data_IF_628659876400
#
_entry.id   IF_628659876400
#
_cell.length_a   1.000
_cell.length_b   1.000
_cell.length_c   1.000
_cell.angle_alpha   90.00
_cell.angle_beta   90.00
_cell.angle_gamma   90.00
#
_symmetry.space_group_name_H-M   'P 1'
#
loop_
_entity.id
_entity.type
_entity.pdbx_description
1 polymer ?
#
# COMPACT_ATOMS: atom_id res chain seq x y z
N UNK A 1 -15.91 38.37 37.88
CA UNK A 1 -15.72 39.62 36.43
C UNK A 1 -14.33 39.73 35.64
N UNK A 2 -13.36 40.70 36.47
CA UNK A 2 -12.81 41.14 36.17
C UNK A 2 -11.47 40.52 36.31
N UNK A 3 -11.79 39.58 37.39
CA UNK A 3 -10.44 38.99 37.67
C UNK A 3 -10.36 37.50 36.60
N UNK A 4 -12.20 36.96 36.39
CA UNK A 4 -11.95 35.89 35.32
C UNK A 4 -11.77 35.91 33.81
N UNK A 5 -11.73 37.85 33.83
CA UNK A 5 -11.51 38.19 32.03
C UNK A 5 -9.55 38.72 31.97
N UNK A 6 -9.12 38.70 33.27
CA UNK A 6 -7.57 38.75 33.54
C UNK A 6 -6.91 37.45 32.89
N UNK A 7 -7.57 36.22 33.79
CA UNK A 7 -7.40 34.83 34.25
C UNK A 7 -7.48 34.10 32.53
N UNK A 8 -8.30 34.38 31.95
CA UNK A 8 -8.63 33.88 30.51
C UNK A 8 -7.61 34.85 29.73
N UNK A 9 -6.98 35.96 30.17
CA UNK A 9 -6.31 36.96 28.91
C UNK A 9 -4.56 36.27 29.35
N UNK A 10 -4.74 35.77 30.11
CA UNK A 10 -3.10 34.96 30.84
C UNK A 10 -2.98 33.91 30.28
N UNK A 11 -4.16 32.62 30.80
CA UNK A 11 -3.88 31.34 29.96
C UNK A 11 -3.82 31.73 28.47
N UNK A 12 -4.45 32.19 27.63
CA UNK A 12 -4.76 32.25 26.46
C UNK A 12 -3.52 32.96 25.75
N UNK A 13 -2.58 34.01 26.41
CA UNK A 13 -0.96 34.35 26.39
C UNK A 13 -0.01 33.13 27.04
N UNK A 14 -0.38 32.56 27.73
CA UNK A 14 0.72 31.17 28.22
C UNK A 14 0.43 30.26 27.20
N UNK A 15 -1.24 29.74 26.90
CA UNK A 15 -1.06 28.65 25.62
C UNK A 15 -0.41 28.99 24.52
N UNK A 16 -0.48 30.45 23.73
CA UNK A 16 0.25 31.09 22.49
C UNK A 16 1.74 31.04 23.10
N UNK A 17 2.50 31.45 24.01
CA UNK A 17 3.93 31.56 24.35
C UNK A 17 4.59 29.69 24.54
N UNK A 18 3.30 28.92 24.94
CA UNK A 18 3.84 27.36 25.00
C UNK A 18 3.88 27.04 23.95
N UNK A 19 2.90 27.29 23.06
CA UNK A 19 3.10 26.47 21.16
C UNK A 19 4.01 26.93 20.59
N UNK A 20 4.40 28.27 20.69
CA UNK A 20 5.37 28.84 20.20
C UNK A 20 6.79 28.23 20.51
N UNK A 21 7.11 27.95 21.48
CA UNK A 21 8.02 27.49 22.94
C UNK A 21 8.33 26.32 22.29
N UNK A 22 7.01 25.21 22.47
CA UNK A 22 7.13 23.47 21.78
C UNK A 22 7.36 23.89 20.34
N UNK A 23 6.67 24.32 19.82
CA UNK A 23 7.26 24.30 18.11
C UNK A 23 8.54 24.54 17.83
N UNK A 24 9.37 25.14 18.82
CA UNK A 24 11.03 25.43 17.87
C UNK A 24 11.46 24.28 18.30
N UNK A 25 11.44 24.11 19.86
CA UNK A 25 12.33 22.68 20.04
C UNK A 25 11.50 21.36 19.65
N UNK A 26 10.04 21.35 19.01
CA UNK A 26 9.35 20.26 18.45
C UNK A 26 10.00 19.73 17.09
N UNK A 27 10.95 20.87 16.65
CA UNK A 27 11.76 20.57 14.95
C UNK A 27 12.93 19.87 15.14
N UNK A 28 13.46 19.23 16.04
CA UNK A 28 13.99 18.04 16.04
C UNK A 28 12.87 16.84 15.88
N UNK A 29 12.66 16.53 14.85
CA UNK A 29 11.55 15.80 13.96
C UNK A 29 12.15 14.77 13.63
N UNK A 30 13.38 13.99 14.03
CA UNK A 30 14.20 12.68 14.31
C UNK A 30 13.73 11.81 15.25
N UNK A 31 13.29 12.69 16.44
CA UNK A 31 12.64 11.86 18.02
C UNK A 31 11.53 12.00 18.35
N UNK A 32 10.44 12.68 17.28
CA UNK A 32 9.08 13.31 17.66
C UNK A 32 8.74 11.78 18.70
N UNK A 33 8.58 10.65 18.29
CA UNK A 33 8.14 9.36 18.64
C UNK A 33 8.67 9.25 20.20
N UNK A 34 9.03 9.68 20.85
CA UNK A 34 9.60 9.82 22.13
C UNK A 34 9.26 10.99 23.29
N UNK A 35 8.36 12.14 22.37
CA UNK A 35 7.99 13.17 22.86
C UNK A 35 6.29 13.02 22.49
N UNK A 36 5.87 11.78 22.97
CA UNK A 36 4.13 11.55 23.16
C UNK A 36 3.43 12.48 23.76
N UNK A 37 3.89 12.79 25.16
CA UNK A 37 3.54 13.22 26.04
C UNK A 37 3.22 15.05 26.02
N UNK A 38 4.13 14.95 25.30
CA UNK A 38 4.76 16.96 24.52
C UNK A 38 3.66 16.96 23.63
N UNK A 39 3.33 16.08 22.56
CA UNK A 39 2.22 16.01 21.55
C UNK A 39 0.99 16.10 21.88
N UNK A 40 0.60 15.44 23.41
CA UNK A 40 -0.69 15.34 23.55
C UNK A 40 -1.30 16.98 24.59
N UNK A 41 -0.29 17.68 25.10
CA UNK A 41 -0.06 18.92 25.67
C UNK A 41 -0.10 19.93 24.91
N UNK A 42 0.39 19.99 23.34
CA UNK A 42 0.54 20.79 22.31
C UNK A 42 -1.03 20.47 21.74
N UNK A 43 -1.67 19.28 21.60
CA UNK A 43 -2.92 19.37 21.15
C UNK A 43 -3.85 20.01 21.53
N UNK A 44 -3.93 19.97 23.13
CA UNK A 44 -4.74 20.68 24.32
C UNK A 44 -4.61 22.24 23.87
N UNK A 45 -3.38 22.79 24.04
CA UNK A 45 -3.00 24.00 23.50
C UNK A 45 -3.46 24.55 22.40
N UNK A 46 -3.14 23.57 21.36
CA UNK A 46 -3.74 23.90 19.61
C UNK A 46 -5.10 23.91 19.52
N UNK A 47 -5.88 22.92 20.66
CA UNK A 47 -7.44 23.53 20.26
C UNK A 47 -8.11 24.39 20.82
N UNK A 48 -7.26 25.68 21.72
CA UNK A 48 -7.52 26.96 22.41
C UNK A 48 -7.12 27.78 21.69
N UNK A 49 -6.49 27.47 20.33
CA UNK A 49 -5.53 28.63 19.60
C UNK A 49 -5.69 28.43 18.47
N UNK A 50 -5.94 29.59 17.80
CA UNK A 50 -5.82 30.16 16.41
C UNK A 50 -4.57 29.71 15.31
N UNK A 51 -3.53 28.92 15.88
CA UNK A 51 -2.50 29.12 15.68
C UNK A 51 -1.73 28.42 14.86
N UNK A 52 -2.95 27.16 14.33
CA UNK A 52 -2.45 25.92 13.87
C UNK A 52 -2.40 26.23 12.22
N UNK A 53 -2.63 27.42 11.43
CA UNK A 53 -2.50 27.64 10.15
C UNK A 53 -1.05 28.33 10.18
N UNK A 54 -0.79 28.78 10.90
CA UNK A 54 0.71 29.81 11.03
C UNK A 54 1.75 28.55 11.01
N UNK A 55 1.12 27.42 11.92
CA UNK A 55 2.39 26.72 12.49
C UNK A 55 2.67 25.28 11.53
N UNK A 56 1.37 25.21 10.65
CA UNK A 56 1.14 24.27 9.17
C UNK A 56 2.04 24.86 7.62
N UNK A 57 2.23 26.17 7.70
CA UNK A 57 2.88 27.01 6.48
C UNK A 57 4.47 26.76 7.38
N UNK A 58 4.58 27.04 8.58
CA UNK A 58 5.93 27.03 8.73
C UNK A 58 6.66 25.43 8.85
N UNK A 59 5.87 24.85 9.71
CA UNK A 59 5.90 22.93 9.64
C UNK A 59 6.33 22.23 7.45
N UNK A 60 5.32 23.58 7.06
CA UNK A 60 6.01 22.88 5.46
C UNK A 60 6.92 23.43 4.57
N UNK A 61 7.40 24.63 5.06
CA UNK A 61 8.54 25.07 4.69
C UNK A 61 9.95 24.77 5.15
N UNK A 62 9.64 24.44 6.83
CA UNK A 62 10.52 23.46 6.91
C UNK A 62 11.23 22.52 7.05
N UNK A 63 9.63 21.54 6.42
CA UNK A 63 10.42 20.36 6.27
C UNK A 63 10.55 20.23 4.29
N UNK A 64 10.37 21.12 3.96
CA UNK A 64 10.51 21.20 2.61
C UNK A 64 12.02 21.40 1.94
N UNK A 65 12.62 22.23 3.31
CA UNK A 65 14.11 22.59 3.80
C UNK A 65 14.60 21.84 3.78
N UNK A 66 14.61 20.89 4.84
CA UNK A 66 15.39 19.60 5.50
C UNK A 66 15.42 18.07 4.86
N UNK A 67 13.92 18.45 4.02
CA UNK A 67 14.11 16.70 3.53
C UNK A 67 13.91 16.73 1.98
N UNK A 68 13.94 17.84 1.34
CA UNK A 68 12.79 17.57 -0.03
C UNK A 68 14.15 17.84 -1.03
N UNK A 69 15.81 17.53 -0.40
CA UNK A 69 17.37 17.66 -1.34
C UNK A 69 16.89 16.66 -1.66
N UNK A 70 17.79 16.78 -2.97
CA UNK A 70 18.12 15.97 -4.39
C UNK A 70 18.93 14.62 -3.30
N UNK A 71 19.87 15.43 -2.75
CA UNK A 71 21.22 14.39 -1.63
C UNK A 71 20.44 13.40 -0.73
N UNK A 72 18.98 13.97 -0.40
CA UNK A 72 19.05 12.76 0.92
C UNK A 72 17.82 11.19 -0.07
N UNK A 73 18.17 10.17 0.23
CA UNK A 73 17.89 8.85 0.35
C UNK A 73 16.37 8.99 0.47
N UNK A 74 15.50 8.23 -0.99
CA UNK A 74 13.96 8.23 -1.05
C UNK A 74 13.25 7.95 0.20
N UNK A 75 13.81 6.27 1.01
CA UNK A 75 13.93 5.53 1.75
C UNK A 75 13.46 6.63 3.27
N UNK A 76 14.79 7.62 3.08
CA UNK A 76 14.55 8.21 4.65
C UNK A 76 13.57 9.59 4.44
N UNK A 77 13.02 9.74 3.15
CA UNK A 77 12.31 10.61 2.93
C UNK A 77 10.66 10.18 3.36
N UNK A 78 10.29 9.08 2.56
CA UNK A 78 9.22 8.05 3.07
C UNK A 78 9.37 7.87 5.04
N UNK A 79 10.53 7.50 5.63
CA UNK A 79 10.63 7.08 6.84
C UNK A 79 10.12 8.11 7.32
N UNK A 80 10.43 9.23 7.18
CA UNK A 80 10.44 10.71 7.95
C UNK A 80 8.27 11.25 7.76
N UNK A 81 8.06 11.00 6.18
CA UNK A 81 7.09 11.28 6.12
C UNK A 81 6.34 10.75 6.54
N UNK A 82 6.40 8.76 6.97
CA UNK A 82 5.28 8.36 7.84
C UNK A 82 5.60 8.57 9.44
N UNK A 83 6.64 8.86 10.09
CA UNK A 83 6.69 9.23 11.28
C UNK A 83 5.96 10.62 11.59
N UNK A 84 5.86 11.70 10.36
CA UNK A 84 4.95 13.19 10.48
C UNK A 84 3.29 12.74 10.35
N UNK A 85 3.11 11.87 9.77
CA UNK A 85 1.83 11.57 9.54
C UNK A 85 1.12 11.16 10.72
N UNK A 86 2.23 10.15 11.62
CA UNK A 86 2.08 9.49 12.81
C UNK A 86 1.81 10.34 14.00
N UNK A 87 2.76 11.70 14.34
CA UNK A 87 2.77 12.74 14.93
C UNK A 87 1.45 13.68 14.38
N UNK A 88 0.76 13.85 13.35
CA UNK A 88 0.37 15.30 12.98
C UNK A 88 -1.15 14.59 13.07
N UNK A 89 -1.15 13.35 13.15
CA UNK A 89 -2.54 12.49 13.40
C UNK A 89 -2.58 12.88 14.95
N UNK A 90 -1.43 12.64 15.79
CA UNK A 90 -1.77 12.81 16.96
C UNK A 90 -2.32 14.47 17.64
N UNK A 91 -1.41 15.40 16.74
CA UNK A 91 -1.96 16.99 17.37
C UNK A 91 -3.17 17.19 16.53
N UNK A 92 -3.45 17.19 14.99
CA UNK A 92 -4.60 17.58 14.76
C UNK A 92 -5.55 16.49 13.75
N UNK A 93 -6.53 15.81 14.93
CA UNK A 93 -7.30 14.71 14.47
C UNK A 93 -8.58 15.17 13.32
N UNK A 94 -8.44 16.15 12.65
CA UNK A 94 -8.93 17.27 12.27
C UNK A 94 -8.28 17.08 10.27
N UNK A 95 -6.84 16.59 10.45
CA UNK A 95 -5.98 16.28 9.44
C UNK A 95 -5.82 17.08 8.40
N UNK A 96 -6.39 18.41 8.19
CA UNK A 96 -6.26 19.37 8.09
C UNK A 96 -4.74 20.26 7.71
N UNK A 97 -3.74 19.86 8.95
CA UNK A 97 -2.31 20.63 8.97
C UNK A 97 -1.76 19.19 8.16
N UNK A 98 -2.30 18.15 7.97
CA UNK A 98 -1.93 16.97 7.14
C UNK A 98 -1.66 17.05 5.78
N UNK A 99 -2.50 17.83 5.29
CA UNK A 99 -3.23 17.91 4.05
C UNK A 99 -2.00 18.79 3.24
N UNK A 100 -1.76 19.97 4.03
CA UNK A 100 -0.34 21.21 3.48
C UNK A 100 0.47 20.94 3.49
N UNK A 101 1.13 19.69 4.39
CA UNK A 101 2.17 19.41 5.00
C UNK A 101 2.59 18.53 3.67
N UNK A 102 1.66 17.72 3.43
CA UNK A 102 1.91 16.57 2.79
C UNK A 102 1.91 16.48 0.76
N UNK A 103 1.16 17.58 0.77
CA UNK A 103 1.23 18.44 -0.66
C UNK A 103 2.72 18.05 -1.11
N UNK A 104 3.75 18.98 -0.96
CA UNK A 104 4.58 19.09 -1.26
C UNK A 104 5.66 18.20 -1.49
N UNK A 105 5.61 17.08 -0.53
CA UNK A 105 6.39 15.85 -0.03
C UNK A 105 5.78 14.99 -1.17
N UNK A 106 4.50 14.46 -1.26
CA UNK A 106 3.65 13.97 -2.18
C UNK A 106 4.46 13.86 -3.92
N UNK A 107 4.35 15.62 -3.91
CA UNK A 107 4.69 16.06 -5.55
C UNK A 107 6.12 15.87 -5.81
N UNK A 108 6.94 15.65 -4.24
CA UNK A 108 8.50 15.41 -4.74
C UNK A 108 8.94 14.13 -4.93
N UNK A 109 8.30 12.91 -4.04
CA UNK A 109 8.00 11.96 -4.48
C UNK A 109 7.77 11.12 -5.90
N UNK A 110 6.54 11.58 -6.04
CA UNK A 110 5.72 11.19 -7.66
C UNK A 110 7.25 11.46 -8.45
N UNK A 111 7.99 12.39 -8.34
CA UNK A 111 8.65 12.52 -9.26
C UNK A 111 10.24 12.00 -9.55
N UNK A 112 10.17 10.53 -8.49
CA UNK A 112 11.46 10.04 -8.26
C UNK A 112 10.60 8.40 -8.35
N UNK A 113 11.62 7.92 -9.58
CA UNK A 113 11.32 6.67 -9.84
C UNK A 113 11.07 5.27 -8.67
N UNK A 114 11.96 5.36 -7.84
CA UNK A 114 12.37 4.27 -6.89
C UNK A 114 11.51 4.57 -6.30
N UNK A 115 10.84 5.48 -5.84
CA UNK A 115 9.52 5.40 -4.49
C UNK A 115 8.74 4.16 -4.24
N UNK A 116 8.26 3.51 -5.30
CA UNK A 116 7.40 2.44 -5.31
C UNK A 116 8.31 1.32 -4.81
N UNK A 117 9.10 1.09 -5.34
CA UNK A 117 10.27 0.01 -4.76
C UNK A 117 10.97 0.33 -3.64
N UNK A 118 10.71 1.85 -2.90
CA UNK A 118 11.39 2.03 -1.43
C UNK A 118 10.13 1.80 -0.94
N UNK A 119 8.76 1.97 -1.23
CA UNK A 119 7.31 2.05 -0.04
C UNK A 119 7.10 0.56 -0.16
N UNK A 120 7.62 -0.18 -1.45
CA UNK A 120 7.52 -1.64 -0.97
C UNK A 120 7.95 -2.60 -0.09
N UNK A 121 9.48 -1.82 -0.48
CA UNK A 121 10.37 -2.47 0.40
C UNK A 121 10.39 -1.85 2.14
N UNK A 122 9.83 -0.68 2.43
CA UNK A 122 9.54 -0.43 3.80
C UNK A 122 8.26 -1.21 4.43
N UNK A 123 7.16 -1.73 3.51
CA UNK A 123 5.91 -2.13 4.05
C UNK A 123 6.01 -3.30 4.31
N UNK A 124 6.76 -4.56 3.17
CA UNK A 124 6.76 -5.88 3.08
C UNK A 124 8.19 -6.43 3.78
N UNK A 125 9.25 -5.76 3.61
CA UNK A 125 10.48 -6.65 4.29
C UNK A 125 10.68 -6.48 5.49
N UNK A 126 9.80 -5.64 6.20
CA UNK A 126 10.45 -5.21 7.52
C UNK A 126 8.97 -5.85 8.31
N UNK A 127 9.17 -7.21 8.33
CA UNK A 127 7.88 -8.04 9.52
C UNK A 127 7.52 -7.44 10.84
N UNK A 128 8.81 -6.71 11.24
CA UNK A 128 8.18 -6.10 12.87
C UNK A 128 7.84 -4.48 12.75
N UNK A 129 7.37 -4.14 11.61
CA UNK A 129 6.83 -2.71 11.01
C UNK A 129 5.58 -2.75 11.52
N UNK A 130 4.94 -1.68 12.08
CA UNK A 130 3.36 -1.94 12.62
C UNK A 130 2.87 -1.34 10.88
N UNK A 131 3.20 -1.15 9.95
CA UNK A 131 2.99 -0.86 8.57
C UNK A 131 2.13 -1.96 8.07
N UNK A 132 3.14 -3.20 8.47
CA UNK A 132 3.20 -4.90 7.98
C UNK A 132 2.04 -5.09 8.48
N UNK A 133 1.46 -4.82 9.73
CA UNK A 133 0.18 -5.21 10.31
C UNK A 133 -0.91 -4.38 9.84
N UNK A 134 -0.51 -3.17 9.68
CA UNK A 134 -1.60 -2.84 8.99
C UNK A 134 -2.18 -3.05 7.32
N UNK A 135 -1.66 -4.20 7.09
CA UNK A 135 -1.46 -4.36 5.50
C UNK A 135 -3.16 -5.65 5.60
N UNK A 136 -3.09 -6.01 6.81
CA UNK A 136 -4.34 -7.31 7.31
C UNK A 136 -5.32 -6.31 7.80
N UNK A 137 -5.65 -5.20 7.61
CA UNK A 137 -6.89 -4.29 7.65
C UNK A 137 -7.49 -4.20 6.18
N UNK A 138 -8.68 -3.60 6.28
CA UNK A 138 -9.35 -3.81 5.28
C UNK A 138 -9.20 -2.86 4.06
N UNK A 139 -8.82 -2.40 3.11
CA UNK A 139 -8.36 -1.23 2.10
C UNK A 139 -9.55 -0.02 1.95
N UNK A 140 -9.42 0.83 2.64
CA UNK A 140 -10.04 1.75 2.46
C UNK A 140 -10.32 2.36 0.64
N UNK A 141 -10.79 2.46 0.16
CA UNK A 141 -10.91 3.53 -0.93
C UNK A 141 -10.69 4.39 -1.11
N UNK A 142 -9.73 5.36 -0.94
CA UNK A 142 -10.21 7.26 -1.25
C UNK A 142 -10.14 7.11 -2.78
N UNK A 143 -11.25 7.92 -3.23
CA UNK A 143 -11.82 8.41 -4.21
C UNK A 143 -10.61 9.46 -4.82
N UNK A 144 -9.67 9.04 -5.56
CA UNK A 144 -9.04 9.80 -6.20
C UNK A 144 -9.90 10.83 -7.28
N UNK A 145 -10.04 11.71 -7.37
CA UNK A 145 -10.13 13.39 -8.29
C UNK A 145 -9.92 12.66 -9.41
N UNK A 146 -11.02 12.72 -10.11
CA UNK A 146 -11.49 12.50 -11.01
C UNK A 146 -12.22 13.44 -11.34
N UNK A 147 -12.10 14.29 -12.13
CA UNK A 147 -13.25 15.47 -12.59
C UNK A 147 -14.26 15.24 -13.21
N UNK A 148 -14.79 14.16 -13.44
CA UNK A 148 -15.94 13.76 -14.27
C UNK A 148 -16.87 13.64 -12.90
N UNK A 149 -16.82 13.35 -11.84
CA UNK A 149 -18.14 12.78 -11.22
C UNK A 149 -18.45 14.17 -10.00
N UNK A 150 -18.04 15.08 -10.47
CA UNK A 150 -18.73 16.21 -10.15
C UNK A 150 -20.34 17.03 -10.70
N UNK A 151 -20.40 16.16 -11.87
CA UNK A 151 -21.58 17.48 -12.61
C UNK A 151 -22.44 15.88 -12.86
N UNK A 152 -22.85 15.35 -11.79
CA UNK A 152 -23.93 14.47 -12.00
C UNK A 152 -24.80 14.26 -10.49
N UNK A 153 -24.12 14.64 -9.66
CA UNK A 153 -25.03 15.05 -8.49
C UNK A 153 -26.22 16.04 -8.53
N UNK A 154 -27.41 15.66 -8.35
CA UNK A 154 -28.44 16.17 -8.54
C UNK A 154 -28.93 16.71 -6.42
N UNK A 155 -29.62 18.24 -6.85
CA UNK A 155 -29.32 18.63 -5.13
C UNK A 155 -30.20 18.02 -4.09
N UNK A 156 -29.32 18.05 -2.65
CA UNK A 156 -30.27 16.68 -1.68
C UNK A 156 -31.60 17.50 -1.36
N UNK A 157 -32.81 17.36 -2.25
CA UNK A 157 -34.36 17.83 -2.15
C UNK A 157 -34.69 17.40 -0.58
N UNK A 158 -35.43 18.03 0.32
CA UNK A 158 -36.30 17.65 1.71
C UNK A 158 -37.31 16.51 1.10
N UNK A 159 -36.78 15.58 1.86
CA UNK A 159 -38.17 14.09 1.56
C UNK A 159 -38.80 14.56 3.02
N UNK A 160 -39.91 14.98 3.29
CA UNK A 160 -40.59 14.89 4.29
C UNK A 160 -41.15 13.53 4.29
N UNK A 161 -41.64 13.03 5.93
CA UNK A 161 -42.26 11.53 5.96
C UNK A 161 -42.95 11.26 5.89
N UNK A 162 -44.10 11.76 5.67
CA UNK A 162 -45.81 11.45 5.57
C UNK A 162 -46.22 11.67 4.03
N UNK A 163 -45.82 10.66 3.55
CA UNK A 163 -46.95 10.54 2.24
C UNK A 163 -47.07 9.15 2.07
N UNK A 164 -48.23 8.63 2.26
CA UNK A 164 -48.82 7.30 2.01
C UNK A 164 -48.62 6.36 1.00
N UNK A 165 -48.02 5.29 0.48
CA UNK A 165 -48.27 4.51 -0.55
C UNK A 165 -49.71 4.51 -0.77
N UNK A 166 -50.27 4.90 -1.83
CA UNK A 166 -51.20 4.16 -2.57
C UNK A 166 -50.97 3.71 -4.00
N UNK A 167 -51.16 2.15 -4.12
CA UNK A 167 -51.05 1.09 -4.76
C UNK A 167 -52.43 1.58 -6.23
N UNK A 168 -51.66 1.57 -7.80
CA UNK A 168 -52.24 1.13 -9.45
C UNK A 168 -51.65 0.21 -9.80
N UNK A 169 -52.15 -0.49 -10.42
CA UNK A 169 -51.94 -1.58 -11.04
C UNK A 169 -51.29 -1.28 -12.76
N UNK A 170 -50.66 -2.18 -13.18
CA UNK A 170 -50.24 -3.01 -13.96
C UNK A 170 -50.21 -2.30 -15.59
N UNK A 171 -49.35 -1.96 -16.28
CA UNK A 171 -49.07 -3.06 -17.69
C UNK A 171 -48.23 -2.99 -18.09
N UNK A 172 -47.68 -3.95 -18.69
CA UNK A 172 -46.66 -4.32 -19.68
C UNK A 172 -45.65 -2.57 -20.40
N UNK A 173 -44.79 -3.26 -20.48
CA UNK A 173 -43.81 -2.97 -21.52
C UNK A 173 -42.10 -3.65 -21.34
N UNK A 174 -41.34 -4.51 -21.76
CA UNK A 174 -40.45 -5.46 -21.88
C UNK A 174 -39.62 -4.29 -22.74
N UNK A 175 -38.64 -3.31 -22.40
CA UNK A 175 -37.54 -2.84 -23.36
C UNK A 175 -35.96 -3.11 -22.37
N UNK A 176 -35.21 -3.59 -23.61
CA UNK A 176 -33.84 -3.79 -22.87
C UNK A 176 -32.90 -2.64 -22.86
N UNK A 177 -32.54 -2.53 -21.67
CA UNK A 177 -31.79 -1.68 -21.13
C UNK A 177 -30.63 -2.40 -20.18
N UNK A 178 -29.30 -2.62 -20.45
CA UNK A 178 -28.44 -3.10 -19.57
C UNK A 178 -28.29 -2.57 -18.09
N UNK A 179 -28.27 -3.99 -17.23
CA UNK A 179 -28.06 -4.41 -16.09
C UNK A 179 -26.49 -3.73 -15.59
N UNK A 180 -25.99 -2.35 -15.52
CA UNK A 180 -25.58 -1.77 -14.31
C UNK A 180 -25.93 -2.28 -12.84
N UNK A 181 -25.68 -3.55 -12.42
CA UNK A 181 -25.87 -3.28 -11.17
C UNK A 181 -24.77 -2.50 -10.35
N UNK A 182 -25.45 -1.67 -9.74
CA UNK A 182 -25.17 -0.54 -8.82
C UNK A 182 -25.57 -1.02 -7.74
N UNK A 183 -23.90 -2.08 -7.05
CA UNK A 183 -23.52 -2.48 -5.94
C UNK A 183 -24.01 -1.32 -4.71
N UNK A 184 -25.16 -1.34 -4.50
CA UNK A 184 -25.68 -0.14 -2.54
C UNK A 184 -25.32 -1.52 -2.00
N UNK A 185 -24.28 -1.64 -1.51
CA UNK A 185 -23.89 -2.16 -0.32
C UNK A 185 -24.94 -1.52 0.80
N UNK A 186 -25.64 -2.66 1.42
CA UNK A 186 -26.51 -2.32 2.28
C UNK A 186 -25.85 -2.08 3.39
N UNK A 187 -24.93 -0.83 4.16
CA UNK A 187 -24.39 -0.75 5.36
C UNK A 187 -25.62 -1.46 6.67
N UNK A 188 -24.39 -1.96 7.76
CA UNK A 188 -25.55 -2.83 8.50
C UNK A 188 -26.38 -1.26 9.61
N UNK A 189 -27.70 -1.19 9.96
CA UNK A 189 -28.16 -0.34 10.57
C UNK A 189 -27.08 0.29 11.69
N UNK A 190 -27.09 -1.06 12.19
CA UNK A 190 -26.13 -0.76 13.64
C UNK A 190 -24.79 0.14 13.20
N UNK A 191 -24.41 0.09 12.18
CA UNK A 191 -23.23 0.34 12.21
C UNK A 191 -22.72 2.35 12.20
N UNK A 192 -23.85 2.65 10.83
CA UNK A 192 -24.81 4.09 10.58
C UNK A 192 -25.37 4.55 11.85
N UNK A 193 -25.61 3.96 13.01
CA UNK A 193 -26.28 4.39 14.54
C UNK A 193 -25.11 4.82 15.06
N UNK A 194 -24.23 4.03 15.49
CA UNK A 194 -22.87 4.93 15.88
C UNK A 194 -21.96 5.93 14.84
N UNK A 195 -21.54 5.37 13.87
CA UNK A 195 -21.17 6.75 13.01
C UNK A 195 -22.35 7.90 12.91
N UNK A 196 -23.30 7.69 12.79
CA UNK A 196 -24.06 8.91 12.97
C UNK A 196 -24.09 9.89 14.98
N UNK A 197 -24.38 8.99 15.63
CA UNK A 197 -23.81 9.35 17.07
C UNK A 197 -22.37 9.90 17.28
N UNK A 198 -21.47 9.51 16.50
CA UNK A 198 -20.25 9.94 16.94
C UNK A 198 -19.50 11.39 15.84
N UNK A 199 -20.49 11.76 14.91
CA UNK A 199 -21.12 12.43 13.56
C UNK A 199 -20.51 14.07 15.16
N UNK A 200 -19.15 14.65 14.19
CA UNK A 200 -19.05 15.70 14.30
C UNK A 200 -18.40 16.74 13.34
N UNK A 201 -19.74 18.65 12.82
CA UNK A 201 -19.52 19.46 11.85
C UNK A 201 -17.78 19.63 12.16
N UNK A 202 -17.04 19.89 11.01
CA UNK A 202 -15.98 20.10 10.60
C UNK A 202 -15.64 21.34 11.25
N UNK A 203 -14.61 21.46 12.24
CA UNK A 203 -14.55 22.72 12.71
C UNK A 203 -13.77 23.79 11.99
N UNK A 204 -14.22 25.10 12.74
CA UNK A 204 -14.13 26.47 11.49
C UNK A 204 -12.59 26.91 11.08
N UNK A 205 -12.14 25.92 10.94
CA UNK A 205 -10.34 26.29 11.11
C UNK A 205 -10.58 25.06 9.34
N UNK A 206 -11.06 24.64 9.24
CA UNK A 206 -11.47 23.37 8.01
C UNK A 206 -11.72 24.37 7.06
N UNK A 207 -12.15 25.56 7.12
CA UNK A 207 -12.39 26.77 5.90
C UNK A 207 -11.35 26.63 4.93
N UNK A 208 -10.45 26.12 4.86
CA UNK A 208 -9.29 26.27 3.88
C UNK A 208 -9.31 25.47 3.15
N UNK A 209 -9.20 23.98 3.26
CA UNK A 209 -9.84 22.52 2.20
C UNK A 209 -11.12 22.25 2.78
N UNK A 210 -12.80 22.76 2.03
CA UNK A 210 -13.52 22.49 2.01
C UNK A 210 -13.91 20.98 1.81
N UNK A 211 -12.74 20.25 1.23
CA UNK A 211 -12.91 18.62 1.05
C UNK A 211 -11.55 17.84 1.68
N UNK A 212 -11.58 17.94 2.82
CA UNK A 212 -11.01 17.05 3.91
C UNK A 212 -11.73 16.01 4.15
N UNK A 213 -12.16 14.80 3.25
CA UNK A 213 -12.88 13.77 3.25
C UNK A 213 -12.86 12.89 4.66
N UNK A 214 -13.86 12.99 5.52
CA UNK A 214 -14.33 11.67 6.39
C UNK A 214 -13.60 10.76 6.04
N UNK A 215 -13.13 10.48 4.94
CA UNK A 215 -12.35 9.05 4.55
C UNK A 215 -10.86 9.26 4.92
N UNK A 216 -10.65 10.15 4.87
CA UNK A 216 -9.05 10.64 4.82
C UNK A 216 -8.70 10.54 6.40
N UNK A 217 -9.31 10.39 7.40
CA UNK A 217 -9.72 10.64 8.60
C UNK A 217 -9.51 8.56 9.01
N UNK A 218 -10.05 8.11 8.22
CA UNK A 218 -9.99 6.51 8.17
C UNK A 218 -9.21 5.83 7.84
N UNK A 219 -8.38 6.67 6.76
CA UNK A 219 -7.45 6.07 6.00
C UNK A 219 -6.12 5.55 6.63
N UNK A 220 -5.61 4.12 6.20
CA UNK A 220 -4.19 4.24 6.77
C UNK A 220 -3.37 4.59 6.11
N UNK A 221 -1.93 4.86 6.86
CA UNK A 221 -0.80 5.13 6.17
C UNK A 221 -0.64 4.48 4.90
N UNK A 222 -1.09 3.24 4.91
CA UNK A 222 -0.59 2.50 3.65
C UNK A 222 -1.70 2.86 2.37
N UNK A 223 -2.47 3.55 2.99
CA UNK A 223 -3.92 3.94 1.91
C UNK A 223 -3.15 5.53 1.77
N UNK A 224 -2.52 6.02 2.68
CA UNK A 224 -2.09 7.46 2.06
C UNK A 224 -0.71 7.07 1.04
N UNK A 225 0.10 6.19 1.49
CA UNK A 225 1.47 6.26 0.53
C UNK A 225 1.03 5.67 -0.78
N UNK A 226 -0.06 4.57 -1.18
CA UNK A 226 -0.27 4.00 -2.16
C UNK A 226 -1.35 5.05 -2.91
N UNK A 227 -2.13 6.16 -2.43
CA UNK A 227 -2.50 7.04 -3.31
C UNK A 227 -1.46 8.41 -3.31
N UNK A 228 -0.37 8.65 -3.46
CA UNK A 228 0.71 9.23 -3.71
C UNK A 228 1.11 8.91 -5.10
N UNK A 229 0.56 7.71 -5.81
CA UNK A 229 0.90 7.14 -6.83
C UNK A 229 0.08 6.92 -7.83
N UNK A 230 -1.14 6.48 -7.24
CA UNK A 230 -2.42 7.10 -7.79
C UNK A 230 -3.13 5.26 -8.34
N UNK A 231 -2.48 4.51 -7.87
CA UNK A 231 -3.29 3.04 -8.56
C UNK A 231 -2.60 1.72 -7.76
N UNK A 232 -3.63 1.24 -7.01
CA UNK A 232 -3.19 -0.18 -6.67
C UNK A 232 -2.30 -1.18 -7.36
N UNK A 233 -2.97 -1.05 -8.72
CA UNK A 233 -2.35 -1.74 -10.26
C UNK A 233 -0.69 -1.32 -9.96
N UNK A 234 -0.41 -0.41 -10.15
CA UNK A 234 1.07 0.16 -10.10
C UNK A 234 2.09 -0.37 -9.15
N UNK A 235 1.40 -0.72 -7.79
CA UNK A 235 1.79 -0.87 -6.66
C UNK A 235 2.37 -2.70 -6.34
N UNK A 236 1.26 -3.26 -7.12
CA UNK A 236 1.07 -4.40 -7.28
C UNK A 236 2.09 -5.10 -8.39
N UNK A 237 2.25 -4.29 -9.64
CA UNK A 237 3.08 -4.63 -10.82
C UNK A 237 4.49 -4.22 -10.43
N UNK A 238 5.03 -3.34 -9.46
CA UNK A 238 6.20 -2.96 -9.00
C UNK A 238 6.81 -3.83 -8.27
N UNK A 239 5.56 -4.68 -7.18
CA UNK A 239 5.76 -5.55 -6.46
C UNK A 239 5.99 -6.97 -7.06
N UNK A 240 5.52 -7.43 -8.13
CA UNK A 240 5.79 -8.63 -9.41
C UNK A 240 7.09 -8.32 -9.56
N UNK A 241 7.58 -6.93 -10.21
CA UNK A 241 8.90 -6.68 -10.65
C UNK A 241 9.70 -7.41 -9.39
N UNK A 242 9.70 -6.41 -8.42
CA UNK A 242 10.69 -6.73 -7.27
C UNK A 242 10.77 -8.53 -6.78
N UNK A 243 9.18 -9.09 -6.93
CA UNK A 243 9.83 -10.47 -6.53
C UNK A 243 10.01 -11.56 -7.71
N UNK A 244 10.12 -11.11 -9.21
CA UNK A 244 10.83 -11.24 -10.03
C UNK A 244 12.22 -11.05 -9.82
N UNK A 245 12.88 -9.71 -9.58
CA UNK A 245 14.01 -9.75 -9.38
C UNK A 245 14.54 -10.37 -8.10
N UNK A 246 13.84 -10.70 -7.28
CA UNK A 246 14.42 -11.27 -6.14
C UNK A 246 14.62 -12.98 -6.00
N UNK A 247 13.71 -13.62 -6.96
CA UNK A 247 13.79 -15.20 -7.40
C UNK A 247 15.22 -15.17 -8.17
N UNK A 248 15.45 -14.21 -8.71
CA UNK A 248 16.04 -14.92 -9.64
C UNK A 248 18.04 -14.15 -8.67
N UNK A 249 17.92 -13.53 -8.26
CA UNK A 249 19.20 -13.02 -7.45
C UNK A 249 19.37 -13.74 -6.14
N UNK A 250 18.15 -14.53 -5.67
CA UNK A 250 18.26 -15.25 -4.37
C UNK A 250 18.68 -16.35 -4.38
N UNK A 251 19.48 -17.31 -3.90
CA UNK A 251 19.57 -18.56 -3.82
C UNK A 251 18.66 -19.37 -2.63
N UNK A 252 18.63 -18.23 -1.30
CA UNK A 252 17.36 -19.31 -0.51
C UNK A 252 16.64 -18.11 0.14
N UNK A 253 15.24 -18.35 -1.24
CA UNK A 253 14.11 -17.84 -1.13
C UNK A 253 13.62 -18.53 0.07
N UNK A 254 12.72 -18.04 0.32
CA UNK A 254 11.81 -17.81 1.25
C UNK A 254 10.29 -17.64 1.03
N UNK A 255 10.25 -18.56 0.51
CA UNK A 255 8.73 -18.88 -0.01
C UNK A 255 7.18 -18.84 0.95
N UNK A 256 7.76 -18.89 2.33
CA UNK A 256 6.69 -18.64 2.94
C UNK A 256 6.55 -17.40 3.78
N UNK A 257 7.23 -16.94 3.25
CA UNK A 257 7.29 -15.29 3.89
C UNK A 257 6.73 -14.38 2.38
N UNK A 258 7.11 -14.83 1.30
CA UNK A 258 6.09 -14.25 0.40
C UNK A 258 4.80 -14.63 0.37
N UNK A 259 4.89 -15.89 0.93
CA UNK A 259 3.29 -16.48 0.69
C UNK A 259 2.24 -15.69 2.35
N UNK A 260 2.55 -15.67 2.81
CA UNK A 260 2.43 -14.61 4.30
C UNK A 260 2.06 -13.18 3.62
N UNK A 261 3.14 -12.50 2.89
CA UNK A 261 3.07 -11.14 2.16
C UNK A 261 1.56 -11.16 1.55
N UNK A 262 1.29 -12.20 0.07
CA UNK A 262 0.23 -12.52 -0.41
C UNK A 262 -0.97 -12.34 0.32
N UNK A 263 -1.11 -13.09 1.35
CA UNK A 263 -1.98 -13.17 2.14
C UNK A 263 -2.57 -12.03 2.94
N UNK A 264 -1.75 -10.98 2.96
CA UNK A 264 -1.84 -9.28 3.64
C UNK A 264 -2.47 -8.83 2.41
N UNK A 265 -1.58 -9.27 1.24
CA UNK A 265 -2.10 -8.30 0.50
C UNK A 265 -3.61 -8.52 -0.12
N UNK A 266 -3.65 -10.04 -0.27
CA UNK A 266 -5.10 -10.12 -0.41
C UNK A 266 -6.03 -10.02 0.36
N UNK A 267 -5.91 -9.40 1.52
CA UNK A 267 -6.67 -9.07 2.71
C UNK A 267 -7.18 -7.53 2.33
N UNK A 268 -6.02 -6.97 2.03
CA UNK A 268 -5.92 -5.45 1.76
C UNK A 268 -6.76 -4.99 0.17
N UNK A 269 -6.19 -5.70 -0.91
CA UNK A 269 -6.33 -4.89 -1.90
C UNK A 269 -7.51 -6.22 -2.15
N UNK A 270 -7.94 -7.27 -2.06
CA UNK A 270 -9.05 -8.16 -2.54
C UNK A 270 -8.15 -9.48 -3.59
N UNK A 271 -8.72 -10.58 -3.45
CA UNK A 271 -8.13 -11.69 -4.25
C UNK A 271 -7.96 -11.40 -6.07
N UNK A 272 -9.69 -10.61 -6.29
CA UNK A 272 -9.39 -10.65 -8.25
C UNK A 272 -7.73 -9.84 -8.09
N UNK A 273 -7.08 -9.15 -7.53
CA UNK A 273 -6.43 -8.06 -7.74
C UNK A 273 -4.66 -8.83 -7.53
N UNK A 274 -4.84 -10.03 -7.14
CA UNK A 274 -3.66 -10.26 -6.54
C UNK A 274 -3.93 -11.72 -6.85
N UNK A 275 -4.27 -12.29 -8.23
CA UNK A 275 -4.59 -13.33 -8.80
C UNK A 275 -3.08 -13.80 -9.61
N UNK A 276 -2.48 -12.87 -10.04
CA UNK A 276 -1.40 -12.79 -10.90
C UNK A 276 -0.12 -13.19 -9.91
N UNK A 277 0.30 -12.55 -8.82
CA UNK A 277 1.11 -12.92 -7.51
C UNK A 277 0.83 -14.07 -7.28
N UNK A 278 -0.61 -14.50 -7.16
CA UNK A 278 -0.75 -16.16 -6.73
C UNK A 278 -0.18 -17.20 -7.64
N UNK A 279 -0.23 -16.78 -9.08
CA UNK A 279 0.31 -17.52 -10.48
C UNK A 279 1.60 -17.80 -10.16
N UNK A 280 2.80 -16.66 -9.77
CA UNK A 280 3.80 -16.69 -9.60
C UNK A 280 4.89 -17.29 -7.96
N UNK A 281 3.78 -17.21 -7.32
CA UNK A 281 4.12 -18.35 -6.00
C UNK A 281 3.74 -19.41 -6.03
N UNK A 282 2.61 -19.91 -6.87
CA UNK A 282 2.52 -21.27 -7.14
C UNK A 282 3.84 -22.11 -8.05
N UNK A 283 4.03 -20.86 -9.31
CA UNK A 283 4.64 -21.69 -10.34
C UNK A 283 6.36 -22.34 -9.19
N UNK A 284 6.58 -21.22 -8.28
CA UNK A 284 7.77 -21.49 -7.52
C UNK A 284 7.50 -22.57 -6.40
N UNK A 285 6.35 -22.68 -6.14
CA UNK A 285 6.00 -24.17 -4.95
C UNK A 285 5.75 -25.38 -6.17
N UNK A 286 5.80 -25.37 -7.14
CA UNK A 286 5.13 -26.01 -8.13
C UNK A 286 6.79 -26.82 -8.39
N UNK A 287 7.67 -25.82 -8.86
CA UNK A 287 8.89 -25.97 -9.65
C UNK A 287 10.12 -26.49 -8.53
N UNK A 288 10.07 -26.16 -7.30
CA UNK A 288 10.42 -27.11 -5.61
C UNK A 288 9.59 -28.11 -6.09
N UNK A 289 8.87 -28.45 -5.75
CA UNK A 289 8.63 -29.91 -5.57
C UNK A 289 8.83 -30.93 -6.85
N UNK A 290 8.78 -30.26 -8.25
CA UNK A 290 9.25 -31.03 -9.64
C UNK A 290 10.74 -31.12 -9.17
N UNK A 291 11.84 -30.28 -9.13
CA UNK A 291 13.00 -30.58 -8.67
C UNK A 291 13.39 -32.15 -8.02
N UNK A 292 12.87 -31.37 -6.63
CA UNK A 292 12.59 -32.75 -5.63
C UNK A 292 12.18 -33.95 -6.31
N UNK A 293 11.19 -34.03 -6.55
CA UNK A 293 10.82 -35.56 -7.36
C UNK A 293 11.58 -36.13 -8.41
N UNK A 294 12.18 -35.29 -9.13
CA UNK A 294 13.29 -35.65 -10.17
C UNK A 294 14.45 -36.00 -9.79
N UNK A 295 15.09 -35.22 -8.32
CA UNK A 295 16.21 -35.19 -7.73
C UNK A 295 15.93 -36.83 -7.31
N UNK A 296 14.73 -37.23 -7.25
CA UNK A 296 14.93 -38.86 -5.90
C UNK A 296 15.05 -39.38 -6.95
N UNK A 297 14.54 -39.52 -8.02
CA UNK A 297 13.91 -40.27 -9.11
C UNK A 297 15.42 -40.83 -9.86
N UNK A 298 16.59 -39.58 -9.82
CA UNK A 298 17.49 -39.73 -10.36
C UNK A 298 18.54 -40.37 -9.30
N UNK A 299 18.08 -40.39 -8.28
CA UNK A 299 18.77 -41.37 -7.33
C UNK A 299 19.02 -42.60 -7.25
N UNK A 300 17.46 -42.82 -7.18
CA UNK A 300 16.80 -44.62 -7.55
C UNK A 300 17.70 -44.79 -9.01
N UNK A 301 18.07 -44.01 -9.46
CA UNK A 301 18.75 -44.56 -10.87
C UNK A 301 20.14 -45.23 -10.66
N UNK A 302 20.76 -43.95 -9.72
CA UNK A 302 22.43 -44.06 -9.89
C UNK A 302 22.81 -45.38 -8.53
N UNK A 303 21.43 -45.59 -7.61
CA UNK A 303 21.19 -46.66 -7.04
C UNK A 303 21.88 -48.07 -7.79
N UNK A 304 20.69 -48.03 -9.24
CA UNK A 304 20.89 -49.17 -10.01
C UNK A 304 22.22 -49.05 -10.88
N UNK A 305 23.00 -48.10 -11.33
CA UNK A 305 23.74 -47.61 -12.12
C UNK A 305 25.01 -47.24 -11.07
N UNK A 306 26.04 -48.17 -10.82
CA UNK A 306 27.76 -47.50 -10.51
C UNK A 306 28.51 -47.10 -12.04
N UNK A 307 28.30 -45.80 -12.25
CA UNK A 307 29.53 -45.43 -13.50
C UNK A 307 29.38 -43.94 -12.60
N UNK A 308 30.45 -43.15 -12.29
CA UNK A 308 31.21 -41.93 -12.64
C UNK A 308 31.14 -41.67 -13.98
N UNK A 309 31.35 -40.33 -14.81
CA UNK A 309 32.05 -39.61 -14.79
C UNK A 309 31.17 -38.02 -15.69
N UNK A 310 30.44 -37.69 -15.26
CA UNK A 310 30.43 -36.32 -15.73
C UNK A 310 30.60 -35.27 -14.59
N UNK A 311 31.42 -33.93 -14.83
CA UNK A 311 31.86 -33.32 -14.16
C UNK A 311 30.90 -32.66 -13.46
N UNK A 312 29.48 -32.14 -14.15
CA UNK A 312 28.26 -31.46 -13.47
C UNK A 312 27.05 -32.55 -13.89
N UNK A 313 26.73 -33.07 -12.64
CA UNK A 313 25.48 -34.07 -12.53
C UNK A 313 24.28 -33.09 -12.37
N UNK A 314 23.08 -33.77 -12.53
CA UNK A 314 21.85 -33.21 -12.84
C UNK A 314 21.29 -32.35 -11.39
N UNK A 315 22.14 -33.23 -10.20
CA UNK A 315 21.51 -33.03 -9.10
C UNK A 315 22.36 -31.45 -8.97
N UNK A 316 23.51 -30.96 -9.31
CA UNK A 316 23.98 -29.79 -8.88
C UNK A 316 23.14 -28.95 -9.70
N UNK A 317 21.82 -29.10 -10.89
CA UNK A 317 21.50 -28.15 -11.28
C UNK A 317 20.37 -27.39 -10.11
N UNK A 318 19.97 -26.34 -10.44
CA UNK A 318 18.85 -25.83 -9.39
C UNK A 318 18.14 -25.20 -11.03
N UNK A 319 17.36 -25.81 -11.07
CA UNK A 319 16.61 -25.11 -11.99
C UNK A 319 14.96 -24.87 -11.45
N UNK A 320 14.79 -23.35 -11.99
CA UNK A 320 13.42 -22.55 -11.76
C UNK A 320 12.36 -22.85 -12.98
N UNK A 321 11.67 -23.47 -12.41
CA UNK A 321 10.53 -23.34 -13.84
C UNK A 321 9.18 -22.42 -13.69
N UNK A 322 9.19 -21.14 -14.67
CA UNK A 322 8.25 -20.44 -14.38
C UNK A 322 7.28 -20.60 -15.21
N UNK A 323 6.24 -19.98 -15.24
CA UNK A 323 4.79 -19.74 -16.60
C UNK A 323 5.36 -18.22 -17.18
N UNK A 324 5.07 -18.20 -18.57
CA UNK A 324 5.90 -17.23 -19.28
C UNK A 324 4.67 -15.79 -19.39
N UNK A 325 3.31 -16.02 -19.28
CA UNK A 325 2.67 -14.52 -18.68
C UNK A 325 2.81 -13.91 -17.95
N UNK A 326 2.64 -14.50 -16.19
CA UNK A 326 2.61 -13.90 -15.30
C UNK A 326 4.45 -13.34 -15.30
N UNK A 327 5.57 -13.27 -15.84
CA UNK A 327 6.97 -13.17 -15.31
C UNK A 327 7.41 -12.16 -16.48
N UNK A 328 7.52 -10.74 -15.74
CA UNK A 328 8.37 -9.72 -17.13
C UNK A 328 9.56 -10.11 -17.07
N UNK A 329 9.86 -10.79 -17.96
CA UNK A 329 11.55 -11.48 -17.68
C UNK A 329 11.55 -11.05 -19.60
N UNK A 330 12.88 -10.26 -20.15
CA UNK A 330 13.05 -9.90 -21.69
C UNK A 330 13.62 -11.50 -21.84
N UNK A 331 12.56 -12.11 -22.63
CA UNK A 331 13.57 -12.95 -23.81
C UNK A 331 14.70 -12.58 -24.74
N UNK A 332 15.49 -12.53 -23.91
CA UNK A 332 16.61 -12.17 -25.03
C UNK A 332 17.61 -13.31 -25.20
N UNK A 333 16.96 -14.62 -25.28
CA UNK A 333 17.38 -15.59 -25.63
C UNK A 333 17.91 -16.06 -27.05
N UNK A 334 17.54 -15.43 -28.01
CA UNK A 334 17.51 -15.58 -29.92
C UNK A 334 19.36 -15.73 -29.85
N UNK A 335 19.93 -15.24 -28.90
CA UNK A 335 21.50 -15.69 -29.31
C UNK A 335 22.24 -16.87 -28.29
N UNK A 336 22.31 -17.24 -26.45
CA UNK A 336 23.17 -17.77 -26.25
C UNK A 336 23.02 -19.13 -26.26
N UNK A 337 24.16 -19.63 -26.50
CA UNK A 337 24.27 -20.77 -26.82
C UNK A 337 24.81 -21.77 -25.59
N UNK A 338 24.48 -22.84 -25.10
CA UNK A 338 25.02 -23.06 -23.57
C UNK A 338 25.96 -23.72 -23.99
N UNK A 339 27.09 -23.58 -22.88
CA UNK A 339 28.40 -24.55 -23.08
C UNK A 339 27.76 -26.02 -23.24
N UNK A 340 28.46 -26.99 -23.92
CA UNK A 340 28.47 -28.65 -24.24
C UNK A 340 28.21 -29.37 -22.90
N UNK A 341 29.31 -29.07 -21.99
CA UNK A 341 28.89 -29.57 -20.41
C UNK A 341 27.73 -29.22 -19.59
N UNK A 342 26.85 -28.29 -20.25
CA UNK A 342 25.23 -27.73 -19.47
C UNK A 342 24.27 -28.31 -20.00
N UNK A 343 24.49 -28.34 -21.77
CA UNK A 343 23.67 -28.61 -22.43
C UNK A 343 23.01 -29.76 -22.71
N UNK A 344 24.08 -30.87 -22.59
CA UNK A 344 23.50 -32.56 -21.74
C UNK A 344 22.57 -32.79 -20.76
N UNK A 345 22.99 -32.37 -19.29
CA UNK A 345 22.08 -32.40 -18.41
C UNK A 345 20.76 -31.55 -18.50
N UNK A 346 20.70 -30.60 -19.10
CA UNK A 346 19.83 -29.67 -19.40
C UNK A 346 18.87 -30.49 -20.40
N UNK A 347 19.34 -31.16 -21.42
CA UNK A 347 18.42 -31.82 -22.29
C UNK A 347 17.28 -32.88 -22.00
N UNK A 348 18.51 -33.50 -21.09
CA UNK A 348 17.94 -34.95 -19.93
C UNK A 348 16.38 -34.51 -19.47
N UNK A 349 16.65 -33.34 -18.85
CA UNK A 349 15.61 -32.49 -17.81
C UNK A 349 14.64 -32.21 -18.71
N UNK A 350 15.12 -31.20 -19.90
CA UNK A 350 13.98 -30.91 -20.55
C UNK A 350 13.35 -32.12 -21.64
N UNK A 351 13.73 -33.13 -21.73
CA UNK A 351 12.92 -34.39 -22.37
C UNK A 351 11.66 -35.09 -21.17
N UNK A 352 12.68 -35.37 -20.21
CA UNK A 352 11.74 -35.74 -18.84
C UNK A 352 10.80 -34.76 -18.47
N UNK A 353 10.86 -33.72 -18.35
CA UNK A 353 9.84 -32.85 -18.42
C UNK A 353 8.49 -32.76 -19.58
N UNK A 354 8.79 -32.96 -20.49
CA UNK A 354 8.11 -33.35 -22.09
C UNK A 354 7.50 -34.50 -21.78
N UNK A 355 7.94 -35.33 -21.17
CA UNK A 355 6.96 -36.80 -20.89
C UNK A 355 6.44 -36.56 -19.58
N UNK A 356 6.19 -35.92 -18.54
CA UNK A 356 5.95 -35.71 -17.41
C UNK A 356 4.53 -34.79 -17.48
N UNK A 357 4.84 -33.96 -18.59
CA UNK A 357 4.19 -32.57 -18.89
C UNK A 357 3.68 -32.57 -20.72
N UNK A 358 2.66 -33.28 -21.39
CA UNK A 358 2.43 -33.75 -22.74
C UNK A 358 2.29 -32.56 -23.29
N UNK A 359 2.02 -31.30 -23.09
CA UNK A 359 1.67 -29.90 -23.59
C UNK A 359 2.71 -28.88 -23.55
N UNK A 360 3.28 -28.86 -22.67
CA UNK A 360 4.18 -27.70 -22.56
C UNK A 360 6.08 -28.04 -23.07
N UNK A 361 6.06 -26.99 -23.52
CA UNK A 361 8.02 -27.51 -24.09
C UNK A 361 8.56 -25.81 -23.23
N UNK A 362 9.96 -26.28 -22.31
CA UNK A 362 10.67 -25.40 -22.07
C UNK A 362 11.26 -24.86 -23.27
N UNK A 363 11.27 -23.92 -23.04
CA UNK A 363 12.29 -22.41 -23.16
C UNK A 363 13.24 -21.99 -21.71
N UNK A 364 14.24 -21.63 -22.22
CA UNK A 364 15.60 -21.17 -21.36
C UNK A 364 15.53 -19.69 -21.28
N UNK A 365 15.60 -19.02 -20.35
CA UNK A 365 15.47 -17.85 -20.03
C UNK A 365 17.04 -17.43 -20.30
#
# INVERSE_FOLDING_TARGET
MILDQWKLKLENYLNDRFARMRYSKLFDLKNMDKYKHSLTDLKKVLAKTDILQEFSYKLKEDLCQSILIPGVPTTTIIKQYIKTIRVLRILDPSAACLEIVSEPIKEYLRRRKDTLKCIIDIVINQEDSELYKELGQQYVKIPLKTEEEEAKKPAPHLRNPHLKKETKDKNNDMNILSEEKDDYYYISSDEDEEAARNWKPAPINAKMNRYISTKFLKSDIISTLVNIYGSQKQFLTEYRNMLSERVLNSRDFNLDNERQNKELLEMRFGKASVGDLEVMIRDLQNSERRIRKYAEELNRDKENKFSNDNILDVNNMNVITISKEYWDIEEDASQFKFPYTVEDPFNSYAKKYTELHKLSELHYL
#
